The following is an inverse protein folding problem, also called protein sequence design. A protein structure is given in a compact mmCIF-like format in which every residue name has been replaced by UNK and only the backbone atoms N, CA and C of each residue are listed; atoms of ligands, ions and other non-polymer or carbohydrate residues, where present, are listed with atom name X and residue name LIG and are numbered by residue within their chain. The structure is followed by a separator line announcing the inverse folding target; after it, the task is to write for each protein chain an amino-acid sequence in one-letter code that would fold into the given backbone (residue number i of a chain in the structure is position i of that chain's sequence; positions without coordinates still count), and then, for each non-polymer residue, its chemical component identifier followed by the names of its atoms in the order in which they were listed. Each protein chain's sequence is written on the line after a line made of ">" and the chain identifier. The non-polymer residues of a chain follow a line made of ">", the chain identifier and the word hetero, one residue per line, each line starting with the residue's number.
data_IF_254068855801
#
_entry.id   IF_254068855801
#
_cell.length_a   1.000
_cell.length_b   1.000
_cell.length_c   1.000
_cell.angle_alpha   90.00
_cell.angle_beta   90.00
_cell.angle_gamma   90.00
#
_symmetry.space_group_name_H-M   'P 1'
#
loop_
_entity.id
_entity.type
_entity.pdbx_description
1 polymer ?
#
# COMPACT_ATOMS: atom_id res chain seq x y z
N UNK A 1 30.83 18.93 20.11
CA UNK A 1 30.80 17.28 20.28
C UNK A 1 29.15 16.95 20.48
N UNK A 2 28.87 16.23 19.70
CA UNK A 2 27.42 16.29 18.75
C UNK A 2 27.26 15.26 19.71
N UNK A 3 26.16 15.38 20.95
CA UNK A 3 25.76 14.34 21.97
C UNK A 3 24.54 13.24 20.92
N UNK A 4 25.65 12.53 20.49
CA UNK A 4 24.32 11.25 19.78
C UNK A 4 24.01 10.53 20.88
N UNK A 5 22.86 11.03 21.44
CA UNK A 5 21.94 9.93 22.27
C UNK A 5 21.39 9.11 21.86
N UNK A 6 21.77 7.76 21.09
CA UNK A 6 21.09 6.89 20.92
C UNK A 6 19.59 6.32 21.20
N UNK A 7 19.47 7.49 22.55
CA UNK A 7 18.08 6.79 23.35
C UNK A 7 16.68 7.82 22.51
N UNK A 8 15.94 7.12 22.06
CA UNK A 8 14.65 7.94 21.48
C UNK A 8 13.78 8.33 22.54
N UNK A 9 14.23 9.72 22.96
CA UNK A 9 13.16 10.24 23.94
C UNK A 9 11.61 10.59 23.52
N UNK A 10 10.99 10.19 24.60
CA UNK A 10 9.68 10.36 24.61
C UNK A 10 9.58 11.66 23.71
N UNK A 11 9.86 12.93 23.59
CA UNK A 11 9.55 14.31 23.01
C UNK A 11 9.50 14.13 21.88
N UNK A 12 10.59 12.98 21.06
CA UNK A 12 10.63 12.90 19.76
C UNK A 12 9.40 12.03 18.92
N UNK A 13 8.45 11.47 19.56
CA UNK A 13 7.41 10.62 19.74
C UNK A 13 6.28 11.63 18.58
N UNK A 14 6.40 12.04 17.86
CA UNK A 14 5.15 13.01 17.28
C UNK A 14 3.84 12.46 17.57
N UNK A 15 3.40 11.92 18.51
CA UNK A 15 2.10 11.11 18.68
C UNK A 15 0.93 12.01 18.45
N UNK A 16 0.01 11.54 17.36
CA UNK A 16 -1.01 12.29 17.33
C UNK A 16 -2.03 12.07 18.61
N UNK A 17 -2.18 12.94 19.73
CA UNK A 17 -3.03 12.91 21.29
C UNK A 17 -4.16 12.85 20.29
N UNK A 18 -5.35 11.69 20.58
CA UNK A 18 -6.28 11.86 19.83
C UNK A 18 -7.16 12.97 20.32
N UNK A 19 -7.25 13.76 19.45
CA UNK A 19 -8.37 14.79 19.56
C UNK A 19 -9.34 14.37 19.09
N UNK A 20 -10.40 13.63 19.53
CA UNK A 20 -11.54 14.02 19.25
C UNK A 20 -12.86 14.64 18.68
N UNK A 21 -12.43 14.89 17.21
CA UNK A 21 -12.97 15.93 16.66
C UNK A 21 -13.16 15.26 14.96
N UNK A 22 -14.16 14.86 14.50
CA UNK A 22 -14.70 14.38 13.21
C UNK A 22 -14.36 15.14 12.45
N UNK A 23 -13.15 14.24 11.47
CA UNK A 23 -12.62 14.79 10.23
C UNK A 23 -13.01 13.62 9.36
N UNK A 24 -14.08 13.89 8.12
CA UNK A 24 -14.01 13.70 7.00
C UNK A 24 -12.77 13.26 5.76
N UNK A 25 -12.05 12.47 6.43
CA UNK A 25 -10.96 12.39 5.61
C UNK A 25 -10.62 11.06 5.61
N UNK A 26 -10.64 10.05 4.84
CA UNK A 26 -10.35 9.06 4.40
C UNK A 26 -9.05 8.24 5.17
N UNK A 27 -8.82 8.08 5.89
CA UNK A 27 -7.76 7.38 6.87
C UNK A 27 -7.91 6.24 5.86
N UNK A 28 -6.75 6.12 5.23
CA UNK A 28 -5.88 4.38 4.50
C UNK A 28 -5.67 4.26 6.27
N UNK A 29 -6.15 3.48 6.94
CA UNK A 29 -5.66 2.84 8.24
C UNK A 29 -4.19 1.99 8.04
N UNK A 30 -3.52 2.06 7.66
CA UNK A 30 -2.57 1.06 7.68
C UNK A 30 -2.85 0.21 8.61
N UNK A 31 -3.71 -0.66 8.90
CA UNK A 31 -3.87 -1.88 9.94
C UNK A 31 -2.49 -2.64 10.22
N UNK A 32 -2.09 -2.02 11.47
CA UNK A 32 -0.19 -2.55 11.66
C UNK A 32 -0.79 -3.49 11.88
N UNK A 33 -1.65 -4.92 12.39
CA UNK A 33 -2.30 -6.01 12.44
C UNK A 33 -2.26 -6.97 10.75
N UNK A 34 -2.25 -6.21 9.73
CA UNK A 34 -1.74 -7.19 8.62
C UNK A 34 -0.47 -7.44 8.17
N UNK A 35 -0.10 -8.03 7.77
CA UNK A 35 1.13 -8.33 7.21
C UNK A 35 1.27 -7.79 6.17
N UNK A 36 2.63 -7.16 5.64
CA UNK A 36 2.97 -6.82 4.85
C UNK A 36 2.99 -7.44 3.26
N UNK A 37 2.93 -8.39 3.15
CA UNK A 37 2.13 -9.30 1.91
C UNK A 37 0.46 -9.35 1.59
N UNK A 38 0.12 -9.49 2.65
CA UNK A 38 -1.76 -8.79 2.39
C UNK A 38 -1.76 -7.49 2.36
N UNK A 39 -0.95 -6.77 2.68
CA UNK A 39 -0.64 -4.90 2.50
C UNK A 39 -0.41 -5.30 1.14
N UNK A 40 0.16 -5.43 0.28
CA UNK A 40 0.80 -5.16 -0.74
C UNK A 40 -0.59 -5.91 -1.73
N UNK A 41 -0.63 -6.81 -1.47
CA UNK A 41 -1.76 -7.68 -2.22
C UNK A 41 -3.29 -6.68 -2.57
N UNK A 42 -3.33 -6.00 -1.46
CA UNK A 42 -4.34 -5.17 -1.07
C UNK A 42 -4.35 -3.23 -2.01
N UNK A 43 -3.34 -3.23 -2.03
CA UNK A 43 -2.62 -2.39 -2.81
C UNK A 43 -2.73 -2.62 -4.27
N UNK A 44 -2.06 -3.90 -4.48
CA UNK A 44 -2.35 -4.09 -5.92
C UNK A 44 -3.86 -4.08 -6.15
N UNK A 45 -4.44 -5.06 -5.55
CA UNK A 45 -6.24 -4.89 -5.84
C UNK A 45 -6.69 -3.62 -5.79
N UNK A 46 -5.95 -2.46 -5.12
CA UNK A 46 -7.37 -1.79 -5.69
C UNK A 46 -6.80 -0.42 -6.53
N UNK A 47 -5.57 -0.50 -6.63
CA UNK A 47 -4.51 -0.25 -7.89
C UNK A 47 -4.97 -0.59 -9.79
N UNK A 48 -5.36 -2.30 -9.19
CA UNK A 48 -6.05 -3.07 -10.71
C UNK A 48 -7.67 -2.34 -10.68
N UNK A 49 -8.24 -2.51 -9.57
CA UNK A 49 -9.69 -1.77 -9.61
C UNK A 49 -9.68 -0.28 -10.00
N UNK A 50 -9.12 0.24 -9.87
CA UNK A 50 -9.07 1.97 -9.94
C UNK A 50 -8.58 2.52 -11.59
N UNK A 51 -7.61 1.36 -11.91
CA UNK A 51 -7.31 1.24 -13.66
C UNK A 51 -7.84 0.75 -14.57
N UNK A 52 -9.38 0.10 -14.10
CA UNK A 52 -10.31 -0.76 -14.99
C UNK A 52 -9.57 -2.34 -15.42
N UNK A 53 -8.78 -2.58 -14.22
CA UNK A 53 -8.13 -3.84 -14.58
C UNK A 53 -6.72 -3.80 -15.75
N UNK A 54 -6.64 -2.66 -15.84
CA UNK A 54 -5.05 -2.27 -17.02
C UNK A 54 -4.56 -2.03 -16.32
N UNK A 55 -3.52 -3.59 -16.69
CA UNK A 55 -2.11 -3.52 -15.81
C UNK A 55 -1.10 -2.76 -16.11
N UNK A 56 -1.19 -1.81 -16.95
CA UNK A 56 -0.30 -1.31 -17.40
C UNK A 56 -0.18 0.06 -16.59
N UNK A 57 -1.54 0.67 -16.57
CA UNK A 57 -1.70 1.87 -15.70
C UNK A 57 -1.78 1.59 -14.53
N UNK A 58 -1.96 0.45 -13.94
CA UNK A 58 -2.25 -0.14 -12.40
C UNK A 58 -0.42 0.21 -12.16
N UNK A 59 0.47 -0.16 -12.79
CA UNK A 59 2.02 -0.18 -12.42
C UNK A 59 2.63 0.94 -12.34
N UNK A 60 1.96 2.07 -13.63
CA UNK A 60 2.09 3.38 -13.50
C UNK A 60 1.78 4.14 -12.34
N UNK A 61 0.42 3.72 -11.60
CA UNK A 61 0.05 4.14 -10.75
C UNK A 61 1.03 3.89 -9.56
N UNK A 62 1.79 2.79 -8.96
CA UNK A 62 2.09 2.29 -8.14
C UNK A 62 3.34 2.66 -8.09
N UNK A 63 4.05 3.45 -9.20
CA UNK A 63 4.98 3.53 -9.55
C UNK A 63 6.05 2.70 -9.65
N UNK A 64 5.94 1.16 -9.99
CA UNK A 64 6.76 -0.34 -10.64
C UNK A 64 6.48 -0.13 -12.07
N UNK A 65 7.46 -0.90 -12.23
CA UNK A 65 7.35 -1.43 -13.74
C UNK A 65 6.78 -2.53 -13.88
N UNK A 66 5.78 -2.38 -14.95
CA UNK A 66 4.56 -3.26 -15.51
C UNK A 66 5.13 -4.92 -15.61
N UNK A 67 6.57 -5.22 -15.61
CA UNK A 67 6.96 -6.42 -15.23
C UNK A 67 6.93 -6.91 -13.70
N UNK A 68 7.36 -6.19 -12.81
CA UNK A 68 7.24 -5.89 -11.28
C UNK A 68 5.58 -6.12 -11.07
N UNK A 69 4.37 -5.57 -11.35
CA UNK A 69 3.11 -5.53 -11.32
C UNK A 69 2.82 -6.99 -11.37
N UNK A 70 3.16 -7.83 -12.87
CA UNK A 70 2.91 -8.67 -13.60
C UNK A 70 3.11 -10.05 -12.73
N UNK A 71 4.72 -9.54 -12.40
CA UNK A 71 4.93 -11.01 -11.16
C UNK A 71 4.44 -11.13 -10.04
N UNK A 72 3.80 -9.90 -9.12
CA UNK A 72 3.17 -9.80 -8.54
C UNK A 72 1.68 -10.49 -8.38
N UNK A 73 1.16 -10.20 -9.60
CA UNK A 73 -0.03 -10.76 -10.17
C UNK A 73 -0.40 -11.94 -10.17
N UNK A 74 1.09 -12.22 -10.74
CA UNK A 74 0.89 -14.48 -10.61
C UNK A 74 1.13 -14.78 -9.57
N UNK A 75 2.01 -13.52 -8.55
CA UNK A 75 2.58 -14.66 -7.33
C UNK A 75 1.46 -14.49 -6.58
N UNK A 76 0.30 -13.62 -6.70
CA UNK A 76 -0.88 -13.39 -5.66
C UNK A 76 -2.26 -14.16 -6.40
N UNK A 77 -1.88 -14.45 -7.59
CA UNK A 77 -2.84 -15.37 -8.06
C UNK A 77 -4.14 -14.56 -8.54
N UNK A 78 -3.96 -13.60 -8.91
CA UNK A 78 -4.77 -12.42 -9.54
C UNK A 78 -5.29 -12.73 -10.51
N UNK A 79 -6.30 -13.25 -10.71
CA UNK A 79 -7.05 -13.51 -12.26
C UNK A 79 -8.19 -11.88 -12.63
N UNK A 80 -8.51 -11.99 -13.63
CA UNK A 80 -9.87 -11.05 -13.94
C UNK A 80 -10.15 -11.55 -15.66
N UNK A 81 -11.44 -11.69 -15.34
CA UNK A 81 -12.58 -12.48 -17.02
C UNK A 81 -11.51 -11.27 -18.36
N UNK A 82 -11.29 -9.88 -18.49
CA UNK A 82 -10.90 -9.25 -19.76
C UNK A 82 -9.71 -9.71 -19.57
N UNK A 83 -9.01 -10.36 -18.98
CA UNK A 83 -7.44 -10.73 -19.46
C UNK A 83 -7.44 -11.68 -20.16
N UNK A 84 -6.95 -11.70 -21.50
CA UNK A 84 -5.74 -12.89 -22.54
C UNK A 84 -5.57 -13.94 -22.19
N UNK A 85 -4.78 -13.60 -21.05
CA UNK A 85 -3.61 -14.78 -20.04
C UNK A 85 -4.14 -14.54 -18.98
N UNK A 86 -4.53 -15.59 -18.51
CA UNK A 86 -5.05 -16.31 -16.95
C UNK A 86 -6.43 -15.86 -16.72
N UNK A 87 -7.62 -16.29 -17.85
CA UNK A 87 -8.72 -16.81 -18.19
C UNK A 87 -9.28 -17.81 -17.02
#
# INVERSE_FOLDING_TARGET
>A
ILEDDDLIGVQNLSLPVEKTTQSTGTRTGFDSNKSLVSQEKELILNALEECLWVQKNAAEKLGVSPRALNYKVKKFGITHPNWRKHR
#
